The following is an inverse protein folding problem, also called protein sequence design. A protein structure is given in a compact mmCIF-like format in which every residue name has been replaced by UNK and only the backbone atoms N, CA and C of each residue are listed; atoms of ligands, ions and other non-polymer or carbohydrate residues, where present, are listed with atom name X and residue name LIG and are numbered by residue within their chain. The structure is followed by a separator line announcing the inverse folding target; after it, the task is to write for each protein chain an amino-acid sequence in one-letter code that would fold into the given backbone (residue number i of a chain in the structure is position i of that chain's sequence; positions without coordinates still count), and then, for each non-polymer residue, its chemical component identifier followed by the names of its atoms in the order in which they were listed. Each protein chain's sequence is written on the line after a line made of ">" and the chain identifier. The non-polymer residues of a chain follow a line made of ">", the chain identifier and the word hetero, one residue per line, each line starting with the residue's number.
data_IF_565367425129
#
_entry.id   IF_565367425129
#
_cell.length_a   1.000
_cell.length_b   1.000
_cell.length_c   1.000
_cell.angle_alpha   90.00
_cell.angle_beta   90.00
_cell.angle_gamma   90.00
#
_symmetry.space_group_name_H-M   'P 1'
#
loop_
_entity.id
_entity.type
_entity.pdbx_description
1 polymer ?
#
# COMPACT_ATOMS: atom_id res chain seq x y z
N UNK A 1 -3.87 -33.12 63.57
CA UNK A 1 -3.77 -33.44 63.02
C UNK A 1 -4.96 -33.17 62.14
N UNK A 2 -6.20 -33.42 61.96
CA UNK A 2 -6.99 -32.95 60.86
C UNK A 2 -6.81 -31.03 60.39
N UNK A 3 -6.36 -30.43 61.42
CA UNK A 3 -6.17 -28.95 61.04
C UNK A 3 -5.17 -29.00 59.94
N UNK A 4 -3.73 -29.87 60.26
CA UNK A 4 -3.00 -29.77 59.38
C UNK A 4 -3.28 -30.00 58.00
N UNK A 5 -3.95 -31.31 58.01
CA UNK A 5 -4.40 -31.68 56.43
C UNK A 5 -4.83 -31.00 55.64
N UNK A 6 -6.36 -30.25 56.38
CA UNK A 6 -6.92 -29.38 55.95
C UNK A 6 -6.22 -27.87 55.39
N UNK A 7 -5.40 -27.62 56.17
CA UNK A 7 -4.46 -26.78 55.62
C UNK A 7 -4.02 -27.37 54.59
N UNK A 8 -3.26 -28.50 54.36
CA UNK A 8 -2.57 -29.06 53.06
C UNK A 8 -3.37 -28.93 51.67
N UNK A 9 -4.72 -29.82 52.03
CA UNK A 9 -5.72 -29.70 51.06
C UNK A 9 -5.83 -28.43 49.95
N UNK A 10 -6.36 -27.03 50.94
CA UNK A 10 -6.81 -26.11 50.67
C UNK A 10 -5.31 -25.50 49.71
N UNK A 11 -3.93 -25.35 50.39
CA UNK A 11 -3.01 -25.27 49.34
C UNK A 11 -3.12 -25.64 48.20
N UNK A 12 -3.15 -27.47 48.16
CA UNK A 12 -2.93 -28.03 47.02
C UNK A 12 -4.15 -27.69 45.79
N UNK A 13 -5.62 -27.11 46.86
CA UNK A 13 -6.20 -26.97 45.65
C UNK A 13 -6.18 -24.96 44.61
N UNK A 14 -5.61 -24.69 45.89
CA UNK A 14 -5.00 -23.42 45.15
C UNK A 14 -4.25 -23.68 44.29
N UNK A 15 -2.88 -24.19 44.18
CA UNK A 15 -1.59 -24.82 43.62
C UNK A 15 -2.52 -25.10 41.98
N UNK A 16 -3.51 -26.21 42.16
CA UNK A 16 -4.15 -26.51 41.32
C UNK A 16 -5.17 -25.67 40.55
N UNK A 17 -5.54 -24.64 41.28
CA UNK A 17 -6.33 -23.84 40.56
C UNK A 17 -5.84 -22.76 39.63
N UNK A 18 -4.31 -22.16 40.11
CA UNK A 18 -3.21 -21.83 39.75
C UNK A 18 -2.66 -22.39 38.39
N UNK A 19 -2.60 -23.44 38.54
CA UNK A 19 -1.91 -23.95 37.18
C UNK A 19 -2.82 -24.45 35.95
N UNK A 20 -3.99 -24.77 36.44
CA UNK A 20 -5.15 -24.55 35.78
C UNK A 20 -5.46 -23.07 34.84
N UNK A 21 -5.73 -21.82 35.40
CA UNK A 21 -5.56 -20.88 35.35
C UNK A 21 -4.11 -20.18 34.30
N UNK A 22 -2.92 -20.72 34.35
CA UNK A 22 -1.69 -20.86 33.15
C UNK A 22 -2.13 -21.37 32.57
N UNK A 23 -3.07 -22.57 32.44
CA UNK A 23 -3.08 -23.56 31.11
C UNK A 23 -3.88 -22.90 30.58
N UNK A 24 -5.03 -22.59 30.74
CA UNK A 24 -6.27 -21.63 30.48
C UNK A 24 -5.65 -20.23 29.04
N UNK A 25 -4.50 -19.62 30.34
CA UNK A 25 -3.97 -18.80 29.43
C UNK A 25 -2.75 -18.71 28.42
N UNK A 26 -2.57 -20.10 28.46
CA UNK A 26 -1.37 -20.78 27.76
C UNK A 26 -2.13 -21.49 26.43
N UNK A 27 -3.79 -21.92 26.16
CA UNK A 27 -3.74 -22.40 25.53
C UNK A 27 -4.52 -21.17 24.51
N UNK A 28 -4.12 -21.76 23.46
CA UNK A 28 -3.81 -20.65 22.35
C UNK A 28 -5.69 -20.72 21.38
N UNK A 29 -5.74 -19.96 21.00
CA UNK A 29 -7.55 -19.78 20.34
C UNK A 29 -7.31 -19.91 18.53
N UNK A 30 -7.93 -20.17 18.06
CA UNK A 30 -7.95 -20.29 16.52
C UNK A 30 -9.08 -19.18 16.02
N UNK A 31 -9.30 -17.99 15.83
CA UNK A 31 -10.00 -17.43 15.87
C UNK A 31 -11.13 -17.95 14.55
N UNK A 32 -10.19 -17.80 13.50
CA UNK A 32 -10.82 -18.28 11.86
C UNK A 32 -10.71 -19.72 11.77
N UNK A 33 -11.30 -20.61 12.62
CA UNK A 33 -10.92 -21.88 12.34
C UNK A 33 -11.73 -22.57 11.07
N UNK A 34 -13.49 -21.97 11.41
CA UNK A 34 -14.34 -22.42 10.80
C UNK A 34 -14.91 -21.46 9.53
N UNK A 35 -14.00 -20.81 9.40
CA UNK A 35 -13.78 -19.84 8.42
C UNK A 35 -14.23 -20.26 7.13
N UNK A 36 -15.18 -20.41 5.79
CA UNK A 36 -15.75 -20.95 4.76
C UNK A 36 -15.39 -19.71 4.06
N UNK A 37 -14.19 -19.93 2.68
CA UNK A 37 -14.43 -18.96 1.77
C UNK A 37 -15.46 -18.58 0.62
N UNK A 38 -16.90 -19.60 1.20
CA UNK A 38 -18.17 -18.82 0.51
C UNK A 38 -18.94 -17.92 1.71
N UNK A 39 -17.76 -17.12 2.45
CA UNK A 39 -18.64 -16.48 3.40
C UNK A 39 -17.92 -15.14 3.06
N UNK A 40 -17.00 -15.22 2.22
CA UNK A 40 -16.24 -14.05 1.61
C UNK A 40 -16.94 -13.51 0.72
N UNK A 41 -17.38 -12.55 0.24
CA UNK A 41 -17.06 -11.85 -0.68
C UNK A 41 -16.22 -11.60 -1.63
N UNK A 42 -15.25 -10.58 -0.94
CA UNK A 42 -14.19 -10.07 -1.62
C UNK A 42 -13.09 -9.95 -0.28
N UNK A 43 -11.76 -10.13 -1.23
CA UNK A 43 -10.69 -9.95 -0.15
C UNK A 43 -9.41 -9.11 -1.04
N UNK A 44 -8.55 -8.41 -0.03
CA UNK A 44 -7.66 -7.89 -0.32
C UNK A 44 -6.94 -7.56 0.79
N UNK A 45 -5.16 -7.83 -0.07
CA UNK A 45 -3.94 -7.14 1.13
C UNK A 45 -3.18 -6.02 0.95
N UNK A 46 -3.19 -4.97 2.23
CA UNK A 46 -2.19 -3.90 2.12
C UNK A 46 -0.55 -5.17 2.79
N UNK A 47 0.23 -4.37 2.24
CA UNK A 47 1.68 -4.59 2.95
C UNK A 47 2.24 -3.43 2.99
N UNK A 48 2.59 -2.92 4.43
CA UNK A 48 3.23 -1.73 4.76
C UNK A 48 4.48 -2.01 5.56
N UNK A 49 5.57 -1.78 4.98
CA UNK A 49 6.19 -1.38 3.60
C UNK A 49 5.43 -2.57 2.53
N UNK A 50 5.69 -2.72 1.35
CA UNK A 50 6.25 -0.59 -0.02
C UNK A 50 4.65 -0.44 -0.15
N UNK A 51 3.68 -0.04 1.14
CA UNK A 51 2.60 0.35 0.85
C UNK A 51 2.05 0.08 -0.61
N UNK A 52 1.81 -1.07 -1.23
CA UNK A 52 1.08 -1.51 -1.71
C UNK A 52 -0.49 -2.73 -1.56
N UNK A 53 -1.12 -2.22 -2.29
CA UNK A 53 -2.42 -3.54 -2.12
C UNK A 53 -2.71 -4.15 -3.43
N UNK A 54 -2.94 -5.36 -3.51
CA UNK A 54 -3.22 -6.39 -4.19
C UNK A 54 -4.80 -7.01 -3.75
N UNK A 55 -5.34 -6.99 -4.93
CA UNK A 55 -6.75 -7.76 -4.79
C UNK A 55 -6.39 -9.65 -4.91
N UNK A 56 -6.96 -10.01 -3.65
CA UNK A 56 -6.84 -11.90 -3.33
C UNK A 56 -8.19 -12.33 -4.40
N UNK A 57 -7.93 -12.95 -5.03
CA UNK A 57 -8.31 -13.99 -6.10
C UNK A 57 -8.96 -15.22 -5.09
N UNK A 58 -7.52 -15.85 -4.99
CA UNK A 58 -8.00 -17.24 -4.28
C UNK A 58 -8.16 -17.31 -2.70
N UNK A 59 -9.38 -17.00 -2.61
CA UNK A 59 -10.23 -16.34 -1.76
C UNK A 59 -9.78 -17.94 -0.52
N UNK A 60 -10.36 -19.03 -1.12
CA UNK A 60 -9.80 -20.75 -0.87
C UNK A 60 -8.51 -20.47 -0.10
N UNK A 61 -7.60 -20.57 -0.34
CA UNK A 61 -6.05 -20.24 0.01
C UNK A 61 -5.54 -19.84 0.98
N UNK A 62 -6.57 -18.07 0.64
CA UNK A 62 -6.01 -17.51 2.04
C UNK A 62 -6.85 -18.00 3.16
N UNK A 63 -8.24 -18.48 3.07
CA UNK A 63 -8.76 -18.95 3.95
C UNK A 63 -8.14 -20.63 4.87
N UNK A 64 -7.39 -20.75 4.11
CA UNK A 64 -6.34 -22.33 4.35
C UNK A 64 -5.64 -21.73 5.45
N UNK A 65 -4.89 -20.30 5.15
CA UNK A 65 -3.89 -19.81 6.05
C UNK A 65 -4.88 -18.93 7.26
N UNK A 66 -5.90 -18.55 7.11
CA UNK A 66 -6.42 -17.87 8.49
C UNK A 66 -7.06 -18.99 9.53
N UNK A 67 -7.75 -20.13 8.97
CA UNK A 67 -7.67 -21.21 9.78
C UNK A 67 -7.18 -21.72 10.17
N UNK A 68 -4.91 -21.42 10.39
CA UNK A 68 -4.16 -21.94 11.39
C UNK A 68 -4.05 -21.25 12.08
N UNK A 69 -4.24 -19.60 11.71
CA UNK A 69 -3.65 -18.58 13.13
C UNK A 69 -4.19 -18.77 14.81
N UNK A 70 -3.24 -18.89 15.70
CA UNK A 70 -3.68 -18.56 16.66
C UNK A 70 -3.13 -17.67 17.83
N UNK A 71 -4.14 -17.12 18.43
CA UNK A 71 -4.43 -15.95 19.39
C UNK A 71 -3.93 -16.71 21.09
N UNK A 72 -2.66 -15.59 21.50
CA UNK A 72 -3.17 -15.60 22.65
C UNK A 72 -3.94 -14.73 23.73
N UNK A 73 -3.08 -14.20 24.82
CA UNK A 73 -3.22 -12.91 25.58
C UNK A 73 -3.38 -11.72 24.17
N UNK A 74 -3.84 -10.72 24.65
CA UNK A 74 -4.48 -9.13 24.19
C UNK A 74 -2.85 -8.89 24.76
N UNK A 75 -2.43 -7.96 23.29
CA UNK A 75 -0.74 -7.31 24.03
C UNK A 75 -0.66 -6.12 22.54
N UNK A 76 -0.65 -4.73 23.51
CA UNK A 76 -0.25 -3.80 22.77
C UNK A 76 0.99 -3.49 22.02
N UNK A 77 1.96 -4.39 22.70
CA UNK A 77 3.53 -3.79 22.38
C UNK A 77 3.94 -3.73 20.53
N UNK A 78 3.20 -4.35 20.24
CA UNK A 78 3.52 -4.15 18.45
C UNK A 78 3.08 -2.62 18.03
N UNK A 79 3.02 -1.63 19.06
CA UNK A 79 2.70 -0.27 18.72
C UNK A 79 4.55 0.53 18.68
N UNK A 80 5.33 -0.09 19.22
CA UNK A 80 6.86 0.33 19.13
C UNK A 80 7.33 -1.16 18.62
N UNK A 81 6.84 -2.09 17.63
CA UNK A 81 7.20 -2.91 16.53
C UNK A 81 7.98 -2.18 15.42
N UNK A 82 8.51 -2.73 14.64
CA UNK A 82 9.20 -2.23 13.64
C UNK A 82 9.64 -3.44 13.00
N UNK A 83 9.05 -3.32 11.59
CA UNK A 83 8.76 -4.61 10.28
C UNK A 83 7.72 -4.16 9.40
N UNK A 84 7.51 -5.08 8.89
CA UNK A 84 6.19 -5.58 8.12
C UNK A 84 5.11 -5.94 8.44
N UNK A 85 4.22 -4.92 8.29
CA UNK A 85 2.83 -5.38 8.45
C UNK A 85 1.97 -5.78 7.39
N UNK A 86 1.29 -6.95 7.12
CA UNK A 86 0.43 -7.16 6.09
C UNK A 86 -1.28 -7.60 6.49
N UNK A 87 -2.15 -6.37 6.26
CA UNK A 87 -3.41 -6.23 6.60
C UNK A 87 -4.43 -6.98 5.53
N UNK A 88 -5.05 -7.95 5.94
CA UNK A 88 -6.22 -8.47 4.51
C UNK A 88 -7.13 -7.44 5.56
N UNK A 89 -7.87 -7.25 4.59
CA UNK A 89 -9.20 -6.67 4.23
C UNK A 89 -10.18 -7.33 3.89
N UNK A 90 -11.30 -8.51 4.57
CA UNK A 90 -12.15 -9.17 3.88
C UNK A 90 -13.51 -8.59 4.35
N UNK A 91 -14.46 -8.75 3.10
CA UNK A 91 -15.32 -7.92 3.35
C UNK A 91 -16.43 -9.34 3.03
N UNK A 92 -17.70 -9.32 3.73
CA UNK A 92 -18.05 -11.03 3.78
C UNK A 92 -19.43 -10.90 3.26
N UNK A 93 -19.86 -12.04 2.80
CA UNK A 93 -21.14 -11.89 2.01
C UNK A 93 -22.66 -11.58 2.96
N UNK A 94 -22.17 -11.53 4.51
CA UNK A 94 -23.14 -10.29 4.89
C UNK A 94 -23.51 -9.00 4.67
N UNK A 95 -22.37 -8.17 3.79
CA UNK A 95 -21.53 -6.78 4.19
C UNK A 95 -21.16 -6.21 4.99
N UNK A 96 -20.57 -7.39 6.35
CA UNK A 96 -19.96 -7.46 7.66
C UNK A 96 -17.56 -7.31 6.88
N UNK A 97 -17.65 -6.43 7.35
CA UNK A 97 -16.17 -5.94 7.20
C UNK A 97 -15.38 -6.70 8.14
N UNK A 98 -14.16 -7.35 7.90
CA UNK A 98 -13.26 -7.45 8.98
C UNK A 98 -11.26 -7.43 8.66
N UNK A 99 -10.74 -6.89 9.53
CA UNK A 99 -9.31 -6.55 9.15
C UNK A 99 -8.44 -7.29 10.00
N UNK A 100 -7.57 -7.74 9.35
CA UNK A 100 -6.83 -8.76 10.11
C UNK A 100 -5.12 -8.23 9.69
N UNK A 101 -4.07 -7.89 10.46
CA UNK A 101 -2.78 -7.44 10.04
C UNK A 101 -1.82 -8.71 10.91
N UNK A 102 -1.12 -9.22 10.03
CA UNK A 102 -0.24 -9.97 10.14
C UNK A 102 0.82 -9.17 10.10
N UNK A 103 1.41 -9.22 11.69
CA UNK A 103 2.41 -8.23 12.05
C UNK A 103 3.55 -8.95 13.05
N UNK A 104 4.02 -10.49 12.91
CA UNK A 104 5.00 -10.95 13.71
C UNK A 104 5.52 -10.40 14.61
N UNK A 105 5.91 -10.89 15.98
CA UNK A 105 4.87 -12.05 16.92
C UNK A 105 3.67 -11.55 16.99
N UNK A 106 2.80 -10.55 16.18
CA UNK A 106 1.36 -10.09 17.04
C UNK A 106 0.66 -10.64 15.44
N UNK A 107 -0.59 -10.62 15.67
CA UNK A 107 -1.80 -10.80 15.26
C UNK A 107 -2.63 -9.39 15.34
N UNK A 108 -3.28 -8.51 14.74
CA UNK A 108 -4.44 -7.66 15.03
C UNK A 108 -5.39 -7.74 14.18
N UNK A 109 -6.26 -7.82 15.04
CA UNK A 109 -7.52 -8.40 14.24
C UNK A 109 -8.22 -7.27 14.68
N UNK A 110 -9.45 -6.70 13.75
CA UNK A 110 -10.25 -5.41 14.02
C UNK A 110 -9.33 -3.92 14.93
N UNK A 111 -8.18 -3.55 14.87
CA UNK A 111 -7.57 -3.00 15.43
C UNK A 111 -7.16 -3.50 16.95
N UNK A 112 -7.42 -4.78 17.54
CA UNK A 112 -6.93 -5.29 18.68
C UNK A 112 -6.13 -6.55 18.44
N UNK A 113 -4.97 -5.89 19.14
CA UNK A 113 -3.66 -6.59 19.17
C UNK A 113 -3.70 -8.06 19.93
N UNK A 114 -3.27 -9.33 19.27
CA UNK A 114 -2.81 -10.25 19.98
C UNK A 114 -1.31 -11.21 20.21
N UNK A 115 -0.86 -11.35 20.92
CA UNK A 115 0.39 -12.37 21.10
C UNK A 115 -0.55 -13.50 20.27
N UNK A 116 0.62 -13.77 18.40
CA UNK A 116 0.29 -15.12 17.81
C UNK A 116 1.23 -16.15 18.05
N UNK A 117 0.24 -17.35 17.41
CA UNK A 117 1.86 -18.55 17.01
C UNK A 117 2.87 -17.92 15.97
N UNK A 118 4.10 -18.07 15.95
CA UNK A 118 4.99 -17.41 14.85
C UNK A 118 4.59 -17.96 13.57
N UNK A 119 4.46 -19.59 13.50
CA UNK A 119 4.34 -20.16 12.09
C UNK A 119 3.34 -20.01 11.35
N UNK A 120 2.20 -19.42 11.76
CA UNK A 120 0.85 -19.20 11.13
C UNK A 120 1.21 -18.03 10.72
N UNK A 121 1.13 -17.41 11.82
CA UNK A 121 1.51 -15.27 11.60
C UNK A 121 2.46 -15.30 10.51
N UNK A 122 3.94 -15.99 10.20
CA UNK A 122 4.57 -16.10 8.94
C UNK A 122 4.19 -16.52 8.09
N UNK A 123 3.00 -17.20 7.64
CA UNK A 123 2.73 -18.52 6.54
C UNK A 123 1.95 -16.96 5.69
N UNK A 124 1.25 -16.45 6.95
CA UNK A 124 0.26 -15.06 6.50
C UNK A 124 1.12 -14.05 5.64
N UNK A 125 2.25 -13.19 6.04
CA UNK A 125 3.28 -12.43 5.66
C UNK A 125 3.72 -13.44 4.71
N UNK A 126 3.93 -14.27 4.41
CA UNK A 126 5.05 -14.75 3.25
C UNK A 126 3.75 -15.18 1.90
N UNK A 127 2.66 -15.49 2.35
CA UNK A 127 1.65 -15.63 1.22
C UNK A 127 1.37 -14.44 0.74
N UNK A 128 1.29 -13.37 1.49
CA UNK A 128 1.25 -11.55 0.71
C UNK A 128 2.04 -11.30 -0.01
N UNK A 129 3.56 -11.64 0.05
CA UNK A 129 4.80 -10.95 -0.43
C UNK A 129 4.76 -11.85 -1.69
N UNK A 130 4.49 -13.61 -1.29
CA UNK A 130 4.28 -14.10 -2.51
C UNK A 130 3.63 -13.47 -3.85
N UNK A 131 1.75 -13.37 -3.23
CA UNK A 131 1.08 -12.67 -4.12
C UNK A 131 1.52 -11.28 -4.56
N UNK A 132 2.11 -10.42 -3.95
CA UNK A 132 2.49 -9.42 -4.83
C UNK A 132 4.07 -9.27 -5.38
N UNK A 133 4.77 -10.37 -5.18
CA UNK A 133 5.66 -10.88 -6.12
C UNK A 133 5.65 -11.87 -7.19
N UNK A 134 4.82 -12.28 -7.41
CA UNK A 134 4.18 -13.06 -8.70
C UNK A 134 4.02 -12.92 -9.69
N UNK A 135 4.21 -11.12 -10.09
CA UNK A 135 4.34 -10.89 -11.43
C UNK A 135 2.94 -10.64 -12.27
N UNK A 136 1.99 -11.23 -11.42
CA UNK A 136 0.59 -11.10 -12.28
C UNK A 136 -0.73 -10.53 -11.25
N UNK A 137 -0.05 -9.98 -10.27
CA UNK A 137 -0.52 -9.29 -8.73
C UNK A 137 -1.35 -8.52 -9.91
N UNK A 138 -2.44 -8.53 -8.85
CA UNK A 138 -3.46 -7.54 -9.77
C UNK A 138 -3.48 -6.20 -8.50
N UNK A 139 -2.73 -5.05 -8.59
CA UNK A 139 -2.48 -4.14 -7.69
C UNK A 139 -3.33 -3.12 -7.72
N UNK A 140 -3.98 -2.86 -6.68
CA UNK A 140 -5.00 -2.18 -6.64
C UNK A 140 -4.54 -0.57 -6.63
N UNK A 141 -4.72 0.55 -7.52
CA UNK A 141 -4.58 1.97 -7.25
C UNK A 141 -5.93 2.23 -7.46
N UNK A 142 -6.23 2.57 -6.21
CA UNK A 142 -7.50 3.63 -5.95
C UNK A 142 -6.95 5.37 -6.58
N UNK A 143 -5.77 5.42 -6.40
CA UNK A 143 -5.64 7.17 -7.16
C UNK A 143 -4.48 6.97 -7.99
N UNK A 144 -4.61 8.31 -8.38
CA UNK A 144 -2.63 7.93 -9.66
C UNK A 144 -1.80 7.68 -8.94
N UNK A 145 -0.65 6.66 -9.71
CA UNK A 145 0.52 6.60 -8.94
C UNK A 145 1.49 7.85 -8.63
N UNK A 146 2.10 8.02 -7.65
CA UNK A 146 3.03 9.42 -7.51
C UNK A 146 4.16 9.33 -8.56
N UNK A 147 5.03 10.40 -9.37
CA UNK A 147 5.61 10.25 -10.17
C UNK A 147 6.50 11.19 -9.53
N UNK A 148 7.92 10.66 -9.41
CA UNK A 148 9.32 11.77 -8.79
C UNK A 148 10.00 11.84 -10.20
N UNK A 149 11.08 12.05 -10.56
CA UNK A 149 12.22 12.73 -10.88
C UNK A 149 13.49 12.03 -9.95
N UNK A 150 14.87 11.50 -10.91
CA UNK A 150 15.84 11.15 -10.31
C UNK A 150 17.11 11.76 -10.99
N UNK A 151 17.72 12.75 -10.41
CA UNK A 151 18.49 13.41 -11.00
C UNK A 151 19.37 13.36 -10.17
N UNK A 152 21.03 13.13 -10.49
CA UNK A 152 22.04 13.32 -9.72
C UNK A 152 22.05 12.76 -7.95
N UNK A 153 21.86 11.33 -8.07
CA UNK A 153 21.21 10.56 -7.22
C UNK A 153 19.97 11.44 -6.50
N UNK A 154 19.57 12.57 -6.63
CA UNK A 154 18.46 13.50 -5.60
C UNK A 154 16.83 12.83 -6.31
N UNK A 155 16.00 12.98 -5.56
CA UNK A 155 14.94 12.45 -5.92
C UNK A 155 13.37 13.38 -6.07
N UNK A 156 12.94 13.76 -6.73
CA UNK A 156 12.05 14.78 -6.35
C UNK A 156 10.75 14.87 -7.14
N UNK A 157 9.67 14.45 -6.23
CA UNK A 157 8.48 14.23 -6.70
C UNK A 157 7.56 15.54 -8.07
N UNK A 158 7.07 14.78 -8.70
CA UNK A 158 6.47 15.81 -9.64
C UNK A 158 5.11 16.17 -8.66
N UNK A 159 4.20 17.32 -9.14
CA UNK A 159 2.75 17.91 -9.05
C UNK A 159 2.11 17.05 -10.08
N UNK A 160 0.93 16.29 -9.22
CA UNK A 160 -0.19 15.37 -9.64
C UNK A 160 -1.03 17.01 -10.48
N UNK A 161 -0.87 16.55 -11.72
CA UNK A 161 -1.76 17.35 -12.67
C UNK A 161 -3.09 16.70 -12.74
N UNK A 162 -3.64 17.10 -13.90
CA UNK A 162 -5.17 16.60 -14.71
C UNK A 162 -4.89 15.21 -14.56
N UNK A 163 -6.00 14.30 -13.70
CA UNK A 163 -6.38 13.13 -14.42
C UNK A 163 -7.82 12.66 -14.38
N UNK A 164 -8.17 11.42 -15.29
CA UNK A 164 -8.90 10.75 -14.79
C UNK A 164 -8.56 9.36 -14.62
N UNK A 165 -9.31 8.97 -13.56
CA UNK A 165 -9.09 7.65 -12.93
C UNK A 165 -10.42 6.77 -12.88
N UNK A 166 -10.41 5.51 -12.83
CA UNK A 166 -11.05 4.65 -12.53
C UNK A 166 -10.79 3.83 -11.13
N UNK A 167 -11.77 3.63 -10.15
CA UNK A 167 -11.56 2.31 -9.38
C UNK A 167 -13.26 1.55 -9.06
N UNK A 168 -13.32 0.73 -8.14
CA UNK A 168 -14.12 -0.13 -7.91
C UNK A 168 -14.88 0.56 -6.50
N UNK A 169 -16.13 0.98 -6.18
CA UNK A 169 -16.46 0.95 -4.77
C UNK A 169 -17.00 -0.31 -4.03
N UNK A 170 -17.30 -0.56 -2.79
CA UNK A 170 -17.78 -1.22 -2.35
C UNK A 170 -18.04 -2.30 -2.53
N UNK A 171 -19.53 -2.00 -3.46
CA UNK A 171 -20.12 -2.96 -4.12
C UNK A 171 -19.55 -3.90 -5.09
N UNK A 172 -18.11 -3.06 -5.38
CA UNK A 172 -17.36 -4.09 -6.77
C UNK A 172 -18.19 -2.97 -8.36
N UNK A 173 -18.74 -2.19 -7.99
CA UNK A 173 -19.15 -0.92 -9.52
C UNK A 173 -17.76 -0.35 -9.27
N UNK A 174 -17.68 -0.35 -11.22
CA UNK A 174 -16.64 0.95 -11.22
C UNK A 174 -17.46 2.57 -11.47
N UNK A 175 -16.64 3.24 -10.38
CA UNK A 175 -16.55 4.35 -10.31
C UNK A 175 -15.15 5.26 -11.29
N UNK A 176 -15.82 6.33 -11.36
CA UNK A 176 -14.44 7.76 -12.40
C UNK A 176 -14.74 8.76 -11.62
N UNK A 177 -13.27 9.67 -11.45
CA UNK A 177 -13.10 10.66 -11.48
C UNK A 177 -12.37 11.45 -12.52
N UNK A 178 -12.92 12.56 -12.92
CA UNK A 178 -12.11 13.11 -13.35
C UNK A 178 -11.79 14.27 -12.79
N UNK A 179 -10.43 15.08 -13.16
CA UNK A 179 -10.43 16.33 -12.17
C UNK A 179 -9.51 16.88 -13.55
N UNK A 180 -9.63 18.35 -13.51
CA UNK A 180 -8.82 19.35 -14.32
C UNK A 180 -7.69 19.79 -13.32
N UNK A 181 -6.95 20.59 -14.02
CA UNK A 181 -5.64 21.19 -13.71
C UNK A 181 -5.47 22.66 -13.86
N UNK A 182 -4.54 22.97 -13.39
CA UNK A 182 -4.01 25.18 -14.25
C UNK A 182 -2.96 24.27 -15.48
N UNK A 183 -3.19 25.02 -16.50
CA UNK A 183 -1.92 24.59 -17.62
C UNK A 183 -0.49 24.91 -16.64
N UNK A 184 0.46 23.71 -17.19
CA UNK A 184 1.98 23.75 -16.59
C UNK A 184 2.31 25.01 -16.36
N UNK A 185 2.39 26.11 -17.48
CA UNK A 185 2.44 27.61 -16.88
C UNK A 185 1.84 28.55 -16.28
N UNK A 186 0.89 28.36 -15.09
CA UNK A 186 0.21 28.99 -14.95
C UNK A 186 0.43 28.43 -13.00
N UNK A 187 1.12 27.50 -12.70
CA UNK A 187 1.48 26.67 -11.83
C UNK A 187 2.81 27.08 -11.17
N UNK A 188 3.28 28.37 -11.62
CA UNK A 188 4.79 28.87 -11.21
C UNK A 188 5.09 28.70 -9.51
N UNK A 189 3.90 29.48 -8.50
CA UNK A 189 4.01 29.13 -7.13
C UNK A 189 3.83 27.85 -6.35
N UNK A 190 3.54 26.91 -7.72
CA UNK A 190 3.29 25.35 -6.74
C UNK A 190 4.77 24.51 -7.19
N UNK A 191 5.23 25.01 -8.23
CA UNK A 191 6.42 24.23 -9.06
C UNK A 191 7.72 25.35 -8.59
N UNK A 192 7.69 26.29 -7.72
CA UNK A 192 9.33 27.12 -7.88
C UNK A 192 9.48 26.71 -6.18
N UNK A 193 10.18 26.86 -6.25
CA UNK A 193 11.93 26.97 -6.50
C UNK A 193 11.86 25.60 -7.60
N UNK A 194 12.89 25.86 -8.81
CA UNK A 194 13.06 24.78 -9.46
C UNK A 194 14.15 23.59 -8.84
N UNK A 195 14.05 22.32 -9.12
CA UNK A 195 14.97 21.65 -8.88
C UNK A 195 16.27 21.61 -9.89
N UNK A 196 17.37 22.77 -9.07
CA UNK A 196 18.58 22.54 -9.77
C UNK A 196 19.43 21.32 -10.35
N UNK A 197 19.70 21.08 -11.71
CA UNK A 197 20.92 19.86 -11.54
C UNK A 197 21.99 20.07 -12.89
N UNK A 198 23.06 19.42 -12.44
CA UNK A 198 24.47 19.97 -13.05
C UNK A 198 23.81 18.33 -14.47
N UNK A 199 22.88 17.51 -14.64
CA UNK A 199 22.46 16.19 -15.07
C UNK A 199 22.00 16.81 -16.45
N UNK A 200 22.30 16.38 -17.59
CA UNK A 200 21.68 16.52 -18.72
C UNK A 200 20.46 15.84 -18.85
N UNK A 201 20.15 14.83 -17.92
CA UNK A 201 19.34 13.79 -18.37
C UNK A 201 18.83 13.45 -16.73
N UNK A 202 17.51 12.67 -16.43
CA UNK A 202 17.25 12.32 -15.44
C UNK A 202 16.26 11.60 -15.54
N UNK A 203 15.85 10.27 -14.53
CA UNK A 203 15.45 9.74 -14.98
C UNK A 203 13.78 9.87 -14.10
N UNK A 204 12.73 9.14 -15.08
CA UNK A 204 11.00 8.77 -14.19
C UNK A 204 11.24 7.60 -13.19
N UNK A 205 10.64 8.01 -11.99
CA UNK A 205 10.24 7.24 -10.76
C UNK A 205 9.04 7.38 -10.63
N UNK A 206 7.58 6.37 -10.94
CA UNK A 206 6.75 5.90 -10.67
C UNK A 206 6.72 5.31 -9.64
N UNK A 207 5.54 5.45 -8.11
CA UNK A 207 5.40 4.52 -7.09
C UNK A 207 4.71 2.90 -8.15
N UNK A 208 3.90 3.18 -9.05
CA UNK A 208 3.51 2.11 -10.14
C UNK A 208 3.60 2.73 -11.23
N UNK A 209 4.63 1.63 -12.05
CA UNK A 209 4.98 2.15 -13.40
C UNK A 209 3.70 1.92 -13.79
N UNK A 210 3.82 3.07 -15.37
CA UNK A 210 2.18 3.08 -15.89
C UNK A 210 2.71 1.67 -17.31
N UNK A 211 1.66 1.32 -17.46
CA UNK A 211 1.56 0.26 -18.96
C UNK A 211 2.05 1.30 -20.47
N UNK A 212 2.15 3.02 -20.60
CA UNK A 212 2.43 3.48 -21.27
C UNK A 212 2.61 5.01 -20.63
N UNK A 213 3.60 5.56 -21.04
CA UNK A 213 4.04 7.18 -21.16
C UNK A 213 3.58 7.70 -22.23
N UNK A 214 2.42 8.04 -22.42
CA UNK A 214 1.43 8.85 -23.54
C UNK A 214 2.12 10.14 -24.30
N UNK A 215 2.80 10.97 -23.63
CA UNK A 215 3.71 11.99 -23.89
C UNK A 215 4.58 12.80 -23.00
N UNK A 216 5.42 13.33 -23.45
CA UNK A 216 6.14 14.29 -22.62
C UNK A 216 6.32 15.67 -23.21
N UNK A 217 6.32 16.76 -22.70
CA UNK A 217 6.22 18.42 -22.92
C UNK A 217 7.20 18.70 -22.00
N UNK A 218 7.44 19.96 -22.72
CA UNK A 218 8.11 21.06 -21.82
C UNK A 218 7.52 22.59 -22.65
N UNK A 219 8.17 23.39 -21.83
CA UNK A 219 7.97 24.69 -21.63
C UNK A 219 9.17 25.68 -21.25
N UNK A 220 9.46 26.50 -21.24
CA UNK A 220 10.85 27.58 -21.18
C UNK A 220 9.95 27.98 -19.88
N UNK A 221 10.66 28.17 -18.82
CA UNK A 221 10.39 29.34 -17.73
C UNK A 221 10.46 30.59 -17.64
N UNK A 222 10.46 31.45 -19.24
CA UNK A 222 10.21 32.79 -19.80
C UNK A 222 8.66 32.79 -19.81
N UNK A 223 8.01 31.69 -19.89
CA UNK A 223 6.57 31.72 -20.39
C UNK A 223 5.26 31.53 -19.39
N UNK A 224 6.37 31.75 -17.93
CA UNK A 224 5.16 31.88 -17.16
C UNK A 224 4.13 32.57 -17.01
N UNK A 225 2.63 32.38 -16.44
CA UNK A 225 1.18 32.55 -17.39
C UNK A 225 1.16 32.88 -18.41
N UNK A 226 1.23 31.79 -19.29
CA UNK A 226 1.33 32.46 -20.76
C UNK A 226 0.89 31.04 -20.87
N UNK A 227 -0.50 30.37 -21.23
CA UNK A 227 -0.62 28.92 -21.25
C UNK A 227 -0.82 28.65 -22.93
N UNK A 228 -0.91 29.87 -23.70
CA UNK A 228 -0.97 29.63 -25.34
C UNK A 228 0.17 29.45 -25.49
N UNK A 229 1.33 29.49 -25.03
CA UNK A 229 2.88 29.13 -25.51
C UNK A 229 2.52 27.98 -26.09
N UNK A 230 2.95 27.67 -27.55
CA UNK A 230 3.27 25.57 -27.87
C UNK A 230 4.44 25.06 -27.38
N UNK A 231 3.90 23.98 -27.04
CA UNK A 231 5.22 23.37 -26.22
C UNK A 231 6.11 22.53 -26.74
N UNK A 232 7.24 22.43 -26.67
CA UNK A 232 8.45 21.37 -27.39
C UNK A 232 8.16 19.42 -26.74
N UNK A 233 8.34 18.99 -28.00
CA UNK A 233 8.52 17.82 -27.04
C UNK A 233 9.98 17.08 -26.58
N UNK A 234 10.09 16.27 -25.74
CA UNK A 234 10.93 15.92 -25.08
C UNK A 234 11.48 14.61 -25.60
N UNK A 235 13.19 14.29 -25.50
CA UNK A 235 13.10 13.05 -26.54
C UNK A 235 13.44 11.94 -24.98
N UNK A 236 12.76 10.74 -24.97
CA UNK A 236 13.17 9.67 -23.92
C UNK A 236 13.78 9.11 -24.43
N UNK A 237 14.36 7.96 -23.53
CA UNK A 237 14.75 6.59 -23.89
C UNK A 237 14.61 5.72 -22.44
N UNK A 238 13.37 4.65 -22.56
CA UNK A 238 13.07 3.94 -21.44
C UNK A 238 12.33 5.09 -20.74
N UNK A 239 12.78 5.17 -19.53
CA UNK A 239 12.38 6.11 -18.82
C UNK A 239 12.84 7.20 -18.07
N UNK A 240 14.13 7.51 -19.08
CA UNK A 240 15.21 8.44 -19.06
C UNK A 240 14.88 9.51 -19.87
N UNK A 241 14.50 11.04 -19.28
CA UNK A 241 14.18 12.10 -19.98
C UNK A 241 15.41 12.90 -20.62
N UNK A 242 15.52 13.25 -21.22
CA UNK A 242 16.34 14.44 -21.80
C UNK A 242 16.36 15.50 -21.20
N UNK A 243 17.29 16.40 -20.51
CA UNK A 243 16.86 17.58 -20.15
C UNK A 243 17.00 18.69 -20.86
N UNK A 244 16.77 19.77 -21.03
CA UNK A 244 16.67 20.92 -21.94
C UNK A 244 18.00 22.03 -20.88
N UNK A 245 19.06 22.76 -21.48
CA UNK A 245 19.74 23.79 -21.02
C UNK A 245 19.27 24.82 -20.62
N UNK A 246 19.17 25.71 -19.12
CA UNK A 246 17.64 26.13 -18.61
C UNK A 246 16.82 25.72 -18.22
N UNK A 247 15.85 26.64 -17.37
CA UNK A 247 14.61 26.53 -16.79
C UNK A 247 13.37 26.16 -17.36
N UNK A 248 12.79 25.24 -17.43
CA UNK A 248 12.15 24.20 -18.14
C UNK A 248 10.98 23.39 -17.43
N UNK A 249 9.58 23.60 -17.78
CA UNK A 249 8.34 22.87 -17.05
C UNK A 249 8.25 21.59 -17.88
N UNK A 250 8.26 20.51 -17.37
CA UNK A 250 7.98 19.33 -18.23
C UNK A 250 6.85 18.76 -17.64
N UNK A 251 6.07 18.53 -18.87
CA UNK A 251 4.76 17.82 -18.58
C UNK A 251 4.63 16.50 -18.57
N UNK A 252 4.27 15.16 -18.15
CA UNK A 252 4.46 13.45 -18.60
C UNK A 252 3.16 13.18 -17.76
N UNK A 253 2.60 12.76 -19.55
CA UNK A 253 1.00 12.29 -19.49
C UNK A 253 1.54 10.17 -19.25
N UNK A 254 0.99 10.07 -18.45
CA UNK A 254 0.68 8.12 -18.16
C UNK A 254 -0.45 7.88 -18.38
N UNK A 255 -0.66 6.71 -19.00
CA UNK A 255 -1.40 5.46 -18.80
C UNK A 255 -1.34 4.36 -18.25
N UNK A 256 -2.02 3.91 -17.23
CA UNK A 256 -2.71 2.29 -16.49
C UNK A 256 -4.04 1.95 -16.98
N UNK A 257 -3.73 1.01 -17.67
CA UNK A 257 -4.90 0.28 -17.79
C UNK A 257 -5.91 -0.33 -17.14
N UNK A 258 -7.34 -0.03 -17.62
CA UNK A 258 -8.34 -0.36 -16.56
C UNK A 258 -8.84 -1.98 -16.27
N UNK A 259 -8.22 -2.70 -16.87
CA UNK A 259 -8.73 -3.94 -16.97
C UNK A 259 -9.06 -5.10 -15.52
N UNK A 260 -8.19 -4.42 -14.61
CA UNK A 260 -8.61 -4.56 -13.56
C UNK A 260 -9.86 -4.14 -12.48
N UNK A 261 -10.10 -3.19 -13.48
CA UNK A 261 -10.99 -2.32 -12.83
C UNK A 261 -11.21 -0.88 -12.19
N UNK A 262 -9.20 -0.62 -11.94
CA UNK A 262 -8.55 0.34 -11.47
C UNK A 262 -7.23 0.65 -12.68
N UNK A 263 -7.52 2.56 -12.27
CA UNK A 263 -6.50 2.67 -13.62
C UNK A 263 -6.87 3.68 -14.06
N UNK A 264 -6.11 4.23 -15.46
CA UNK A 264 -6.79 5.59 -16.22
C UNK A 264 -5.51 6.15 -16.28
N UNK A 265 -5.66 7.34 -16.80
CA UNK A 265 -4.69 8.52 -17.18
C UNK A 265 -4.75 9.72 -16.23
N UNK A 266 -2.90 10.26 -15.99
CA UNK A 266 -2.92 10.98 -15.19
C UNK A 266 -1.32 11.72 -15.81
N UNK A 267 -1.54 13.18 -15.69
CA UNK A 267 -0.72 14.15 -15.95
C UNK A 267 0.04 14.64 -14.44
N UNK A 268 1.51 15.17 -14.93
CA UNK A 268 2.45 15.29 -14.00
C UNK A 268 3.78 16.32 -14.39
N UNK A 269 3.31 17.63 -13.31
CA UNK A 269 4.44 18.63 -13.57
C UNK A 269 5.64 18.71 -12.70
N UNK A 270 6.72 19.06 -13.55
CA UNK A 270 8.00 19.39 -12.51
C UNK A 270 8.90 19.99 -12.99
N UNK A 271 9.02 20.96 -12.53
CA UNK A 271 9.95 22.46 -13.15
C UNK A 271 11.53 21.65 -12.30
N UNK A 272 12.34 21.74 -13.80
CA UNK A 272 13.88 21.30 -13.65
C UNK A 272 14.71 22.65 -14.09
N UNK A 273 16.33 23.17 -13.73
CA UNK A 273 16.77 23.64 -14.12
C UNK A 273 18.28 23.39 -14.35
N UNK A 274 18.31 23.13 -15.60
CA UNK A 274 20.26 22.89 -15.99
C UNK A 274 21.00 23.84 -15.82
N UNK A 275 21.94 23.67 -14.66
CA UNK A 275 22.63 24.30 -14.00
C UNK A 275 24.70 24.19 -14.47
N UNK A 276 24.75 25.04 -14.89
CA UNK A 276 26.40 24.55 -16.08
C UNK A 276 27.18 24.51 -14.73
#
# INVERSE_FOLDING_TARGET
>A
MKKKWLIITMVCMVLLCIVVMVFLFTMGKKPYKNLDAAQIASAKVQLTPPDKTVEIEDISELVGYLNDVVIYNQDNSYTEYVGQGVTFTLIMTDGTQTEITAYNPFLIIDGVGYKTKYEPCQALNSYANELLNSGTANVILEEPPALGLVSDNTYVSALLGAYSWQKKDVDGNSISTTTDSAHPLDCEELLSPPYETPEATATLSFTEEPDTILSVKCWSDEYWGKPTTNSEDVTMTGNVLTLKPGGYIYEIIADWNTQNGYGGTASYFIYLKMIE
#
